data_IF_124979184322
#
_entry.id   IF_124979184322
#
_cell.length_a   1.000
_cell.length_b   1.000
_cell.length_c   1.000
_cell.angle_alpha   90.00
_cell.angle_beta   90.00
_cell.angle_gamma   90.00
#
_symmetry.space_group_name_H-M   'P 1'
#
loop_
_entity.id
_entity.type
_entity.pdbx_description
1 polymer ?
#
# COMPACT_ATOMS: atom_id res chain seq x y z
N UNK A 1 10.63 45.46 -66.23
CA UNK A 1 9.41 45.50 -65.97
C UNK A 1 8.72 44.24 -65.83
N UNK A 2 7.63 44.21 -65.05
CA UNK A 2 7.54 44.63 -63.46
C UNK A 2 6.18 43.60 -62.67
N UNK A 3 6.80 43.17 -61.34
CA UNK A 3 6.24 42.15 -61.00
C UNK A 3 4.34 42.79 -60.64
N UNK A 4 3.52 41.62 -60.34
CA UNK A 4 3.63 41.76 -59.18
C UNK A 4 2.83 40.19 -58.40
N UNK A 5 3.12 39.78 -57.20
CA UNK A 5 2.83 39.32 -56.09
C UNK A 5 1.12 38.74 -56.17
N UNK A 6 0.94 37.66 -55.92
CA UNK A 6 0.35 37.16 -54.74
C UNK A 6 0.65 35.53 -54.44
N UNK A 7 1.27 35.17 -53.84
CA UNK A 7 1.79 33.76 -52.64
C UNK A 7 0.89 33.26 -52.30
N UNK A 8 -0.16 32.09 -52.37
CA UNK A 8 -0.94 32.42 -51.39
C UNK A 8 -0.59 31.42 -50.53
N UNK A 9 0.02 31.55 -48.92
CA UNK A 9 0.53 30.67 -48.29
C UNK A 9 -0.02 29.54 -48.22
N UNK A 10 0.71 28.32 -48.75
CA UNK A 10 0.33 26.83 -48.68
C UNK A 10 0.71 26.75 -46.78
N UNK A 11 -0.57 26.57 -46.14
CA UNK A 11 -0.32 26.26 -44.67
C UNK A 11 0.33 25.22 -44.72
N UNK A 12 1.23 24.55 -43.97
CA UNK A 12 2.28 23.76 -43.90
C UNK A 12 1.44 22.44 -43.73
N UNK A 13 1.40 21.33 -44.71
CA UNK A 13 1.00 19.79 -44.00
C UNK A 13 1.43 19.39 -42.64
N UNK A 14 2.18 20.38 -42.12
CA UNK A 14 2.45 19.76 -40.52
C UNK A 14 2.07 20.28 -39.45
N UNK A 15 1.29 21.31 -39.86
CA UNK A 15 0.68 22.09 -38.82
C UNK A 15 -0.51 21.58 -38.93
N UNK A 16 -1.31 21.30 -39.95
CA UNK A 16 -2.44 20.05 -39.57
C UNK A 16 -2.00 18.80 -39.04
N UNK A 17 -1.37 18.15 -39.08
CA UNK A 17 -0.94 17.06 -38.49
C UNK A 17 -1.20 16.93 -36.64
N UNK A 18 -0.02 18.02 -36.62
CA UNK A 18 -0.11 18.14 -35.12
C UNK A 18 -1.20 18.52 -34.50
N UNK A 19 -1.94 19.75 -35.25
CA UNK A 19 -3.49 19.75 -34.49
C UNK A 19 -4.36 18.85 -34.47
N UNK A 20 -4.41 18.10 -35.33
CA UNK A 20 -4.77 16.28 -35.35
C UNK A 20 -4.36 15.62 -34.49
N UNK A 21 -3.19 15.68 -34.22
CA UNK A 21 -2.88 14.83 -33.54
C UNK A 21 -2.81 15.37 -31.82
N UNK A 22 -2.77 17.00 -31.51
CA UNK A 22 -3.10 17.22 -30.28
C UNK A 22 -5.02 17.20 -30.12
N UNK A 23 -5.85 17.28 -31.15
CA UNK A 23 -7.25 17.12 -30.85
C UNK A 23 -7.51 15.15 -30.75
N UNK A 24 -6.35 14.46 -31.14
CA UNK A 24 -6.55 13.52 -30.94
C UNK A 24 -5.98 12.68 -29.28
N UNK A 25 -4.97 13.52 -28.99
CA UNK A 25 -4.28 13.29 -27.92
C UNK A 25 -4.59 13.66 -26.49
N UNK A 26 -5.64 14.96 -26.89
CA UNK A 26 -6.46 15.57 -25.54
C UNK A 26 -6.85 14.69 -24.80
N UNK A 27 -6.57 14.86 -23.39
CA UNK A 27 -7.60 14.40 -22.41
C UNK A 27 -8.88 15.13 -22.70
N UNK A 28 -10.25 14.76 -23.15
CA UNK A 28 -11.19 15.19 -22.96
C UNK A 28 -11.93 14.95 -21.59
N UNK A 29 -11.72 13.94 -21.68
CA UNK A 29 -12.56 13.25 -20.05
C UNK A 29 -12.22 12.82 -19.28
N UNK A 30 -12.49 12.56 -17.65
CA UNK A 30 -12.18 11.62 -16.49
C UNK A 30 -13.16 10.96 -15.91
N UNK A 31 -12.79 9.88 -15.61
CA UNK A 31 -13.45 8.89 -14.40
C UNK A 31 -13.53 8.69 -12.93
N UNK A 32 -14.89 9.43 -12.71
CA UNK A 32 -14.47 9.41 -11.38
C UNK A 32 -14.88 8.43 -10.38
N UNK A 33 -14.36 8.44 -9.04
CA UNK A 33 -14.76 7.10 -8.46
C UNK A 33 -15.82 6.22 -8.08
N UNK A 34 -17.07 7.18 -8.58
CA UNK A 34 -18.06 6.24 -8.59
C UNK A 34 -18.61 5.86 -10.59
N UNK A 35 -17.38 6.02 -11.47
CA UNK A 35 -17.77 5.41 -12.22
C UNK A 35 -18.30 6.49 -13.25
N UNK A 36 -18.34 8.08 -12.54
CA UNK A 36 -19.12 8.78 -13.34
C UNK A 36 -18.05 9.24 -14.45
N UNK A 37 -18.07 10.09 -15.40
CA UNK A 37 -17.40 10.93 -16.40
C UNK A 37 -17.66 12.43 -16.48
N UNK A 38 -16.65 12.82 -16.46
CA UNK A 38 -16.89 14.63 -16.26
C UNK A 38 -15.63 14.66 -17.59
N UNK A 39 -15.81 15.98 -18.35
CA UNK A 39 -14.85 16.72 -18.75
C UNK A 39 -13.81 17.42 -18.21
N UNK A 40 -12.63 16.85 -18.37
CA UNK A 40 -11.35 17.18 -18.46
C UNK A 40 -10.70 18.66 -18.09
N UNK A 41 -11.06 19.02 -16.74
CA UNK A 41 -10.79 20.98 -16.58
C UNK A 41 -9.19 21.28 -16.23
N UNK A 42 -8.52 21.63 -17.05
CA UNK A 42 -7.01 22.23 -17.36
C UNK A 42 -6.41 23.25 -16.31
N UNK A 43 -7.83 24.21 -16.10
CA UNK A 43 -8.04 25.18 -15.00
C UNK A 43 -8.17 24.85 -13.71
N UNK A 44 -8.79 23.51 -13.64
CA UNK A 44 -8.58 22.96 -12.59
C UNK A 44 -7.28 22.54 -11.73
N UNK A 45 -7.26 22.04 -12.81
CA UNK A 45 -5.51 20.78 -12.53
C UNK A 45 -4.65 22.16 -12.54
N UNK A 46 -4.43 23.32 -12.79
CA UNK A 46 -3.52 24.25 -12.86
C UNK A 46 -4.09 24.52 -11.29
N UNK A 47 -4.87 25.30 -10.56
CA UNK A 47 -5.23 25.67 -9.49
C UNK A 47 -4.98 25.09 -8.75
N UNK A 48 -4.87 23.58 -8.63
CA UNK A 48 -4.24 22.46 -7.76
C UNK A 48 -3.37 22.45 -7.21
N UNK A 49 -2.69 22.78 -8.83
CA UNK A 49 -1.08 22.11 -8.49
C UNK A 49 -0.41 23.66 -7.76
N UNK A 50 -1.48 24.97 -8.21
CA UNK A 50 -0.74 25.98 -7.79
C UNK A 50 -1.27 25.87 -5.99
N UNK A 51 -1.90 26.00 -5.54
CA UNK A 51 -2.83 25.90 -4.32
C UNK A 51 -1.55 24.72 -3.36
N UNK A 52 -1.40 23.77 -4.22
CA UNK A 52 0.28 22.73 -4.01
C UNK A 52 1.91 23.83 -3.50
N UNK A 53 1.80 24.11 -4.87
CA UNK A 53 3.12 24.98 -4.64
C UNK A 53 2.70 25.97 -3.63
N UNK A 54 2.10 26.63 -3.43
CA UNK A 54 1.88 27.90 -2.78
C UNK A 54 1.85 27.37 -0.98
N UNK A 55 1.25 26.31 -0.82
CA UNK A 55 1.57 25.33 0.45
C UNK A 55 3.03 25.43 0.76
N UNK A 56 3.92 24.86 0.21
CA UNK A 56 4.83 24.68 0.21
C UNK A 56 5.73 25.81 0.27
N UNK A 57 5.62 27.41 0.00
CA UNK A 57 6.23 28.40 -0.03
C UNK A 57 6.80 28.46 -1.51
N UNK A 58 6.40 27.55 -2.39
CA UNK A 58 7.05 27.76 -3.81
C UNK A 58 6.17 29.07 -4.62
N UNK A 59 7.18 29.86 -5.83
CA UNK A 59 6.54 30.68 -6.48
C UNK A 59 5.06 30.44 -7.56
N UNK A 60 4.78 31.15 -7.39
CA UNK A 60 3.21 30.78 -8.12
C UNK A 60 3.42 30.88 -9.81
N UNK A 61 4.22 31.12 -10.22
CA UNK A 61 4.89 31.27 -11.35
C UNK A 61 5.13 30.05 -12.19
N UNK A 62 5.36 29.21 -11.34
CA UNK A 62 5.99 27.66 -11.25
C UNK A 62 4.73 26.73 -11.74
N UNK A 63 3.23 27.21 -11.58
CA UNK A 63 2.52 26.68 -11.58
C UNK A 63 1.81 26.58 -13.56
N UNK A 64 1.97 27.02 -13.75
CA UNK A 64 1.81 27.17 -15.46
C UNK A 64 2.92 26.02 -16.45
N UNK A 65 4.38 26.09 -15.56
CA UNK A 65 5.04 25.56 -15.96
C UNK A 65 4.71 23.81 -16.05
N UNK A 66 5.08 23.59 -14.28
CA UNK A 66 4.64 22.35 -14.00
C UNK A 66 3.04 21.59 -14.70
N UNK A 67 2.03 23.15 -14.24
CA UNK A 67 1.06 22.45 -15.75
C UNK A 67 1.00 21.46 -16.77
N UNK A 68 2.08 22.25 -17.48
CA UNK A 68 2.36 21.93 -18.67
C UNK A 68 3.06 20.54 -18.80
N UNK A 69 3.86 20.50 -18.32
CA UNK A 69 4.85 18.78 -17.94
C UNK A 69 3.91 17.95 -17.65
N UNK A 70 2.74 18.34 -16.81
CA UNK A 70 1.75 17.10 -16.51
C UNK A 70 0.84 16.82 -17.56
N UNK A 71 0.43 17.90 -18.86
CA UNK A 71 -0.33 17.78 -19.79
C UNK A 71 0.70 16.78 -21.31
N UNK A 72 1.80 17.19 -20.49
CA UNK A 72 2.50 16.10 -21.78
C UNK A 72 2.75 14.76 -21.41
N UNK A 73 2.55 14.90 -19.86
CA UNK A 73 2.88 13.45 -19.52
C UNK A 73 1.51 12.78 -19.16
N UNK A 74 0.15 13.43 -19.31
CA UNK A 74 -0.81 12.94 -19.51
C UNK A 74 -1.20 12.49 -20.60
N UNK A 75 -1.20 13.46 -21.98
CA UNK A 75 -1.01 13.17 -23.22
C UNK A 75 -0.54 11.74 -23.91
N UNK A 76 0.86 11.71 -23.42
CA UNK A 76 1.83 10.61 -23.63
C UNK A 76 1.39 9.08 -23.06
N UNK A 77 0.84 9.10 -21.86
CA UNK A 77 0.41 8.11 -20.87
C UNK A 77 -0.81 7.68 -21.57
N UNK A 78 -2.18 8.18 -21.98
CA UNK A 78 -3.18 8.22 -22.82
C UNK A 78 -3.78 8.61 -24.34
N UNK A 79 -3.69 7.91 -24.75
CA UNK A 79 -3.54 7.62 -25.99
C UNK A 79 -4.97 8.35 -27.44
N UNK A 80 -5.91 8.46 -25.82
CA UNK A 80 -7.20 8.77 -26.34
C UNK A 80 -8.23 7.57 -26.49
N UNK A 81 -7.85 6.26 -26.50
CA UNK A 81 -8.17 5.03 -26.10
C UNK A 81 -9.08 4.99 -24.66
N UNK A 82 -7.76 5.28 -23.85
CA UNK A 82 -8.15 5.38 -22.52
C UNK A 82 -8.83 6.24 -21.49
N UNK A 83 -9.55 6.55 -20.64
CA UNK A 83 -9.79 7.97 -19.96
C UNK A 83 -9.23 7.86 -18.96
N UNK A 84 -9.01 8.60 -18.82
CA UNK A 84 -7.97 8.69 -17.13
C UNK A 84 -8.82 8.51 -15.99
N UNK A 85 -8.42 8.01 -14.75
CA UNK A 85 -9.43 8.60 -13.78
C UNK A 85 -8.63 9.43 -12.98
N UNK A 86 -9.01 9.99 -11.79
CA UNK A 86 -8.62 11.37 -10.59
C UNK A 86 -7.21 10.61 -9.84
N UNK A 87 -7.38 9.32 -10.19
CA UNK A 87 -5.52 8.58 -9.55
C UNK A 87 -4.87 8.87 -10.30
N UNK A 88 -4.93 8.96 -11.46
CA UNK A 88 -4.13 8.74 -12.55
C UNK A 88 -3.61 10.36 -12.62
N UNK A 89 -4.73 11.39 -13.07
CA UNK A 89 -3.73 12.45 -13.02
C UNK A 89 -2.95 13.19 -11.69
N UNK A 90 -3.17 12.45 -10.50
CA UNK A 90 -2.60 12.63 -9.34
C UNK A 90 -1.73 12.40 -9.40
N UNK A 91 -1.41 10.83 -9.93
CA UNK A 91 0.26 10.10 -10.03
C UNK A 91 0.82 11.08 -11.03
N UNK A 92 0.75 11.33 -12.04
CA UNK A 92 1.03 12.10 -13.05
C UNK A 92 1.81 13.29 -12.32
N UNK A 93 0.96 14.45 -11.74
CA UNK A 93 1.23 15.14 -10.68
C UNK A 93 2.56 15.08 -9.88
N UNK A 94 2.29 14.08 -9.16
CA UNK A 94 3.19 13.45 -8.15
C UNK A 94 4.92 13.46 -8.71
N UNK A 95 4.55 12.73 -9.86
CA UNK A 95 5.87 12.34 -10.62
C UNK A 95 6.11 13.70 -11.63
N UNK A 96 5.12 14.62 -11.61
CA UNK A 96 6.19 15.64 -11.85
C UNK A 96 6.48 16.67 -10.93
N UNK A 97 6.13 16.66 -9.87
CA UNK A 97 6.73 17.49 -8.77
C UNK A 97 8.13 16.84 -8.53
N UNK A 98 8.10 15.62 -8.21
CA UNK A 98 9.26 15.02 -7.98
C UNK A 98 10.27 15.27 -9.19
N UNK A 99 10.12 15.01 -10.45
CA UNK A 99 10.91 15.84 -11.09
C UNK A 99 11.79 17.22 -11.17
N UNK A 100 10.70 17.93 -10.84
CA UNK A 100 10.92 19.24 -10.61
C UNK A 100 11.97 19.31 -9.14
N UNK A 101 11.86 17.97 -8.82
CA UNK A 101 12.81 18.51 -7.42
C UNK A 101 11.88 19.02 -5.90
N UNK A 102 10.35 19.00 -6.17
CA UNK A 102 9.64 19.26 -5.46
C UNK A 102 8.89 18.01 -4.43
N UNK A 103 9.84 18.07 -3.71
CA UNK A 103 9.64 16.37 -2.93
C UNK A 103 8.66 16.73 -1.72
N UNK A 104 8.98 17.84 -0.89
CA UNK A 104 7.92 18.40 -0.09
C UNK A 104 6.53 18.51 -0.31
N UNK A 105 6.20 19.48 -1.79
CA UNK A 105 5.34 19.54 -2.24
C UNK A 105 4.14 18.38 -3.02
N UNK A 106 5.42 17.18 -3.57
CA UNK A 106 4.53 16.06 -3.92
C UNK A 106 4.08 15.41 -2.66
N UNK A 107 4.86 15.53 -1.48
CA UNK A 107 4.39 15.11 -0.11
C UNK A 107 3.00 15.45 0.26
N UNK A 108 2.97 16.90 0.05
CA UNK A 108 1.89 17.74 0.91
C UNK A 108 0.20 17.51 -0.29
N UNK A 109 1.23 17.64 -1.51
CA UNK A 109 0.00 17.13 -2.68
C UNK A 109 -0.83 16.11 -2.43
N UNK A 110 0.05 15.04 -2.03
CA UNK A 110 -0.52 13.58 -1.66
C UNK A 110 -1.75 13.97 -0.57
N UNK A 111 -1.01 14.47 0.68
CA UNK A 111 -1.86 14.99 1.63
C UNK A 111 -2.75 15.68 2.12
N UNK A 112 -2.91 16.77 1.20
CA UNK A 112 -4.28 17.64 0.86
C UNK A 112 -5.36 16.94 0.62
N UNK A 113 -5.64 16.12 0.15
CA UNK A 113 -6.70 14.94 1.08
C UNK A 113 -7.09 14.34 2.20
N UNK A 114 -5.86 14.00 2.69
CA UNK A 114 -5.56 13.33 3.97
C UNK A 114 -6.19 14.38 5.35
N UNK A 115 -5.97 15.63 5.16
CA UNK A 115 -6.05 16.53 6.03
C UNK A 115 -7.99 16.67 5.87
N UNK A 116 -8.25 16.76 4.35
CA UNK A 116 -9.86 17.02 4.35
C UNK A 116 -10.49 15.60 4.14
N UNK A 117 -9.58 14.61 4.50
CA UNK A 117 -10.29 13.37 5.02
C UNK A 117 -10.51 13.21 6.04
N UNK A 118 -9.50 13.51 6.87
CA UNK A 118 -9.45 13.83 8.25
C UNK A 118 -10.35 14.85 9.03
N UNK A 119 -10.62 15.95 8.40
CA UNK A 119 -11.42 17.09 8.71
C UNK A 119 -13.22 16.64 8.44
N UNK A 120 -13.69 15.84 9.48
CA UNK A 120 -14.69 14.92 9.76
C UNK A 120 -15.92 15.48 8.54
N UNK A 121 -16.33 14.35 7.97
CA UNK A 121 -17.31 14.58 6.89
C UNK A 121 -18.31 14.31 8.57
N UNK A 122 -19.57 15.15 8.19
CA UNK A 122 -20.52 14.71 9.51
C UNK A 122 -21.35 13.63 9.64
N UNK A 123 -21.34 13.02 10.27
CA UNK A 123 -22.17 11.34 10.67
C UNK A 123 -23.56 12.05 10.25
N UNK A 124 -23.96 10.65 9.50
CA UNK A 124 -24.94 10.26 8.44
C UNK A 124 -25.71 9.49 9.11
N UNK A 125 -27.10 9.56 9.26
CA UNK A 125 -28.24 9.27 9.75
C UNK A 125 -29.18 8.64 8.97
N UNK A 126 -30.03 7.37 9.20
CA UNK A 126 -31.33 7.52 8.92
C UNK A 126 -32.00 6.95 7.46
N UNK A 127 -30.86 6.47 6.51
CA UNK A 127 -30.79 5.12 5.31
C UNK A 127 -30.07 4.03 6.16
N UNK A 128 -29.64 3.74 6.72
CA UNK A 128 -28.91 2.73 7.12
C UNK A 128 -29.56 1.47 8.05
N UNK A 129 -28.76 0.99 8.84
CA UNK A 129 -29.29 -0.34 9.36
C UNK A 129 -29.24 -0.22 11.20
N UNK A 130 -30.27 -0.63 12.02
CA UNK A 130 -30.07 -0.86 12.63
C UNK A 130 -29.25 -2.27 13.55
N UNK A 131 -29.09 -1.74 14.96
CA UNK A 131 -28.22 -2.76 15.44
C UNK A 131 -28.27 -2.88 16.85
N UNK A 132 -28.56 -4.27 17.05
CA UNK A 132 -29.15 -4.88 18.06
C UNK A 132 -28.37 -4.80 18.76
N UNK A 133 -28.39 -4.76 20.11
CA UNK A 133 -27.67 -5.29 21.55
C UNK A 133 -27.00 -6.55 22.32
N UNK A 134 -26.14 -7.37 21.60
CA UNK A 134 -26.52 -9.02 22.10
C UNK A 134 -25.36 -8.84 23.70
N UNK A 135 -24.31 -8.76 23.42
CA UNK A 135 -23.36 -8.85 24.65
C UNK A 135 -23.50 -7.52 25.30
N UNK A 136 -23.80 -6.41 25.31
CA UNK A 136 -23.37 -5.07 25.53
C UNK A 136 -24.73 -4.51 26.06
N UNK A 137 -24.54 -3.51 26.99
CA UNK A 137 -25.70 -2.82 27.38
C UNK A 137 -25.52 -1.48 27.36
N UNK A 138 -26.57 -0.77 27.33
CA UNK A 138 -26.52 0.77 27.06
C UNK A 138 -26.31 1.64 28.02
N UNK A 139 -25.55 2.54 27.99
CA UNK A 139 -24.94 3.27 28.74
C UNK A 139 -23.72 2.73 29.69
N UNK A 140 -23.96 1.34 29.90
CA UNK A 140 -22.03 0.85 30.25
C UNK A 140 -21.15 0.24 28.87
N UNK A 141 -19.84 0.71 29.34
CA UNK A 141 -19.31 0.82 28.51
C UNK A 141 -18.55 -0.29 28.31
N UNK A 142 -18.20 -1.29 27.30
CA UNK A 142 -17.63 -2.82 27.59
C UNK A 142 -16.31 -2.65 28.31
N UNK A 143 -15.81 -1.89 28.34
CA UNK A 143 -14.38 -1.80 29.37
C UNK A 143 -14.51 -1.84 31.06
N UNK A 144 -16.14 -1.14 31.30
CA UNK A 144 -16.24 -1.30 32.49
C UNK A 144 -16.51 -2.69 33.40
N UNK A 145 -16.81 -3.54 32.36
CA UNK A 145 -17.49 -4.74 32.75
C UNK A 145 -16.34 -6.01 32.84
N UNK A 146 -15.20 -5.12 32.97
CA UNK A 146 -13.71 -5.96 32.87
C UNK A 146 -12.90 -6.00 34.02
N UNK A 147 -12.11 -6.90 34.43
CA UNK A 147 -11.09 -6.85 35.32
C UNK A 147 -9.92 -6.62 34.65
N UNK A 148 -8.81 -5.52 35.08
CA UNK A 148 -7.54 -5.42 34.16
C UNK A 148 -6.76 -5.23 35.57
N UNK A 149 -5.52 -5.68 35.12
CA UNK A 149 -4.41 -5.74 35.88
C UNK A 149 -3.56 -5.07 35.52
N UNK A 150 -2.29 -4.85 35.73
CA UNK A 150 -0.77 -4.05 35.37
C UNK A 150 -0.11 -5.24 35.20
N UNK A 151 0.24 -5.20 34.07
CA UNK A 151 1.88 -6.81 33.69
C UNK A 151 2.83 -6.35 33.06
N UNK A 152 4.05 -6.58 33.42
CA UNK A 152 5.05 -6.69 32.51
C UNK A 152 4.94 -7.55 31.11
N UNK A 153 5.07 -6.67 29.44
CA UNK A 153 5.46 -7.45 28.72
C UNK A 153 6.78 -7.43 28.41
N UNK A 154 7.34 -9.21 28.37
CA UNK A 154 9.04 -9.45 28.30
C UNK A 154 9.21 -10.66 27.56
N UNK A 155 10.14 -10.37 26.24
CA UNK A 155 10.03 -11.48 25.19
C UNK A 155 12.01 -11.82 25.68
N UNK A 156 12.04 -13.42 25.71
CA UNK A 156 13.42 -13.51 25.57
C UNK A 156 13.67 -14.29 24.12
N UNK A 157 15.07 -13.90 24.18
CA UNK A 157 15.67 -15.42 22.72
C UNK A 157 16.06 -16.14 23.21
N UNK A 158 16.08 -17.61 22.04
CA UNK A 158 16.76 -18.98 23.03
C UNK A 158 17.63 -18.94 23.99
N UNK A 159 18.53 -17.50 23.93
CA UNK A 159 19.60 -17.83 24.77
C UNK A 159 18.92 -17.10 26.13
N UNK A 160 18.19 -16.65 26.18
CA UNK A 160 17.45 -16.25 27.95
C UNK A 160 18.07 -14.77 27.59
N UNK A 161 18.11 -14.06 26.67
CA UNK A 161 18.54 -12.82 26.77
C UNK A 161 17.13 -12.27 26.30
N UNK A 162 16.91 -10.78 27.08
CA UNK A 162 15.56 -10.13 26.47
C UNK A 162 15.49 -9.00 25.21
N UNK A 163 15.03 -9.50 24.64
CA UNK A 163 14.55 -8.92 23.09
C UNK A 163 14.08 -8.00 23.54
N UNK A 164 13.05 -7.58 23.73
CA UNK A 164 11.76 -6.84 24.45
C UNK A 164 11.26 -6.53 25.71
N UNK A 165 11.50 -5.42 26.30
CA UNK A 165 10.57 -5.48 27.78
C UNK A 165 9.54 -4.08 27.88
N UNK A 166 8.37 -4.36 27.95
CA UNK A 166 7.83 -3.26 28.63
C UNK A 166 7.00 -3.13 29.45
N UNK A 167 6.81 -2.30 30.81
CA UNK A 167 6.55 -2.41 31.92
C UNK A 167 5.40 -1.93 32.33
N UNK A 168 4.61 -2.49 33.14
CA UNK A 168 3.21 -2.05 33.57
C UNK A 168 1.91 -1.37 32.68
N UNK A 169 1.97 -2.81 31.86
CA UNK A 169 1.05 -2.62 30.58
C UNK A 169 -0.27 -2.96 31.40
N UNK A 170 -1.39 -1.88 30.87
CA UNK A 170 -2.76 -2.72 31.32
C UNK A 170 -3.42 -3.51 30.42
N UNK A 171 -3.62 -4.78 30.62
CA UNK A 171 -4.55 -5.75 30.05
C UNK A 171 -5.55 -6.28 30.91
N UNK A 172 -6.54 -7.23 30.47
CA UNK A 172 -7.60 -8.18 31.20
C UNK A 172 -7.23 -9.07 31.52
N UNK A 173 -7.28 -9.11 32.99
CA UNK A 173 -6.68 -10.22 34.02
C UNK A 173 -6.54 -11.58 33.33
N UNK A 174 -7.31 -12.19 32.15
CA UNK A 174 -7.74 -13.46 32.03
C UNK A 174 -6.98 -13.44 30.51
N UNK A 175 -6.44 -12.47 29.94
CA UNK A 175 -5.31 -12.56 29.22
C UNK A 175 -4.32 -13.59 29.72
N UNK A 176 -3.66 -14.07 28.67
CA UNK A 176 -2.34 -14.81 28.98
C UNK A 176 -0.78 -14.21 29.11
N UNK A 177 -0.41 -14.64 29.57
CA UNK A 177 1.65 -14.20 29.69
C UNK A 177 1.77 -14.05 27.95
N UNK A 178 1.41 -14.76 26.73
CA UNK A 178 2.09 -14.68 25.74
C UNK A 178 0.85 -13.86 25.05
N UNK A 179 -0.36 -14.10 24.86
CA UNK A 179 -1.20 -12.61 24.84
C UNK A 179 -0.21 -10.92 25.02
N UNK A 180 -0.46 -11.21 26.19
CA UNK A 180 0.23 -9.94 26.88
C UNK A 180 1.37 -9.61 25.80
N UNK A 181 2.31 -10.63 25.64
CA UNK A 181 3.62 -10.08 25.17
C UNK A 181 3.29 -10.10 23.22
N UNK A 182 2.83 -10.58 23.16
CA UNK A 182 2.16 -10.69 21.07
C UNK A 182 1.58 -8.69 21.17
N UNK A 183 1.00 -8.88 22.01
CA UNK A 183 0.11 -7.33 21.34
C UNK A 183 0.81 -6.41 21.64
N UNK A 184 1.50 -6.25 23.22
CA UNK A 184 2.69 -5.02 23.48
C UNK A 184 3.93 -4.97 22.28
N UNK A 185 4.32 -6.10 21.90
CA UNK A 185 5.39 -6.11 20.96
C UNK A 185 4.80 -5.48 19.72
N UNK A 186 4.21 -6.00 19.31
CA UNK A 186 4.21 -6.30 17.99
C UNK A 186 2.80 -5.30 17.35
N UNK A 187 1.69 -5.18 18.33
CA UNK A 187 0.14 -3.69 17.95
C UNK A 187 0.20 -2.65 18.48
N UNK A 188 0.92 -2.85 19.98
CA UNK A 188 0.84 -1.44 20.65
C UNK A 188 1.98 -0.01 19.78
N UNK A 189 1.25 0.93 19.70
CA UNK A 189 1.75 1.51 18.91
C UNK A 189 2.73 2.90 19.86
N UNK A 190 3.35 4.02 18.86
CA UNK A 190 4.19 4.65 19.75
C UNK A 190 5.76 4.25 20.04
N UNK A 191 6.95 4.83 20.55
CA UNK A 191 8.13 4.41 20.61
C UNK A 191 8.43 4.10 22.30
N UNK A 192 8.62 2.88 22.65
CA UNK A 192 8.55 2.56 24.01
C UNK A 192 9.81 3.72 24.77
N UNK A 193 9.09 4.37 26.17
CA UNK A 193 9.83 5.18 26.52
C UNK A 193 9.46 6.48 25.89
N UNK A 194 8.34 7.00 24.91
CA UNK A 194 8.02 8.14 24.83
C UNK A 194 6.91 8.22 24.93
N UNK A 195 6.32 9.08 25.19
CA UNK A 195 4.54 9.76 26.22
C UNK A 195 3.15 9.21 24.96
N UNK A 196 3.58 9.08 23.65
CA UNK A 196 2.78 8.57 22.71
C UNK A 196 2.98 7.27 22.73
N UNK A 197 3.32 6.21 23.47
CA UNK A 197 3.59 4.90 23.41
C UNK A 197 1.89 4.27 24.22
N UNK A 198 1.19 3.60 23.25
CA UNK A 198 0.05 2.41 23.73
C UNK A 198 0.88 2.00 25.00
N UNK A 199 -0.02 1.49 26.43
CA UNK A 199 0.46 1.14 27.67
C UNK A 199 -0.95 0.41 27.51
N UNK A 200 -2.16 0.28 27.47
CA UNK A 200 -3.33 -0.83 27.38
C UNK A 200 -4.11 -1.02 26.46
N UNK A 201 -4.50 -2.70 26.62
CA UNK A 201 -5.14 -2.38 25.45
C UNK A 201 -6.76 -2.29 25.44
N UNK A 202 -6.92 -1.33 26.06
CA UNK A 202 -8.50 -0.30 25.97
C UNK A 202 -7.98 0.93 24.58
N UNK A 203 -6.79 1.00 24.57
CA UNK A 203 -6.15 2.32 23.87
C UNK A 203 -5.91 1.11 22.13
N UNK A 204 -5.63 0.03 22.29
CA UNK A 204 -5.25 -0.70 21.20
C UNK A 204 -6.76 -1.04 20.43
N UNK A 205 -7.60 -2.00 21.42
CA UNK A 205 -8.83 -1.95 20.79
C UNK A 205 -9.84 -0.58 20.52
N UNK A 206 -9.56 0.14 21.04
CA UNK A 206 -10.42 1.72 21.21
C UNK A 206 -10.07 2.17 19.36
N UNK A 207 -8.81 2.11 19.71
CA UNK A 207 -8.32 3.19 18.08
C UNK A 207 -8.80 1.99 17.14
N UNK A 208 -9.11 0.83 16.83
CA UNK A 208 -9.99 -0.51 15.76
C UNK A 208 -10.82 0.00 15.85
N UNK A 209 -11.93 -0.36 17.27
CA UNK A 209 -13.25 -0.17 17.33
C UNK A 209 -13.93 1.26 16.87
N UNK A 210 -13.22 2.32 17.57
CA UNK A 210 -13.65 3.64 17.30
C UNK A 210 -13.58 3.87 15.84
N UNK A 211 -12.70 3.58 15.34
CA UNK A 211 -12.00 3.90 13.72
C UNK A 211 -12.90 3.68 12.95
N UNK A 212 -13.34 1.73 12.83
CA UNK A 212 -14.41 1.46 11.97
C UNK A 212 -15.57 2.13 12.43
N UNK A 213 -16.34 2.09 13.70
CA UNK A 213 -17.65 2.91 13.58
C UNK A 213 -17.72 4.20 13.71
N UNK A 214 -16.22 5.21 13.72
CA UNK A 214 -16.56 6.35 13.51
C UNK A 214 -16.29 6.16 11.09
N UNK A 215 -15.61 5.36 10.33
CA UNK A 215 -16.04 5.23 8.98
C UNK A 215 -17.59 5.07 9.27
N UNK A 216 -18.79 3.92 9.86
CA UNK A 216 -19.40 3.59 9.51
C UNK A 216 -20.69 4.83 9.78
N UNK A 217 -20.29 5.34 10.59
CA UNK A 217 -21.10 6.76 10.81
C UNK A 217 -20.82 8.30 9.49
N UNK A 218 -19.60 8.32 9.34
CA UNK A 218 -19.86 9.61 7.99
C UNK A 218 -20.17 8.78 7.01
N UNK A 219 -20.13 7.53 6.64
CA UNK A 219 -20.77 6.73 5.46
C UNK A 219 -21.73 6.67 5.47
N UNK A 220 -22.48 6.84 6.30
CA UNK A 220 -24.51 6.62 6.96
C UNK A 220 -24.79 5.24 6.42
N UNK A 221 -24.33 4.47 7.51
CA UNK A 221 -24.02 3.14 7.59
C UNK A 221 -25.05 2.49 8.68
N UNK A 222 -25.82 3.71 9.87
CA UNK A 222 -26.56 3.31 10.49
C UNK A 222 -27.73 3.89 10.70
N UNK A 223 -28.39 3.44 10.84
CA UNK A 223 -30.22 4.16 10.91
C UNK A 223 -30.34 4.90 12.01
N UNK A 224 -29.81 5.34 12.99
CA UNK A 224 -29.47 5.86 14.41
C UNK A 224 -28.41 5.80 14.50
N UNK A 225 -27.79 7.37 15.74
CA UNK A 225 -26.70 7.37 16.28
C UNK A 225 -26.68 5.98 17.40
N UNK A 226 -27.78 5.65 17.96
CA UNK A 226 -27.73 4.23 19.44
C UNK A 226 -27.44 3.42 18.24
N UNK A 227 -27.72 3.02 17.12
CA UNK A 227 -27.43 1.93 16.51
C UNK A 227 -25.55 1.63 16.30
N UNK A 228 -25.08 3.11 15.91
CA UNK A 228 -23.75 3.35 16.02
C UNK A 228 -22.71 3.09 16.99
N UNK A 229 -23.59 3.50 18.31
CA UNK A 229 -23.18 3.23 19.56
C UNK A 229 -22.89 1.72 20.06
N UNK A 230 -24.10 1.04 19.52
CA UNK A 230 -24.07 -0.53 19.59
C UNK A 230 -23.61 -1.38 19.06
N UNK A 231 -22.88 -0.58 17.97
CA UNK A 231 -21.92 -1.17 16.77
C UNK A 231 -20.69 -1.13 17.47
N UNK A 232 -20.09 0.05 18.22
CA UNK A 232 -19.09 0.30 18.59
C UNK A 232 -19.08 -0.58 19.34
N UNK A 233 -19.79 -0.70 20.92
CA UNK A 233 -19.92 -1.18 21.58
C UNK A 233 -19.92 -2.96 21.81
N UNK A 234 -20.18 -3.53 20.87
CA UNK A 234 -20.29 -4.86 20.84
C UNK A 234 -18.98 -5.32 19.94
N UNK A 235 -18.76 -4.46 19.11
CA UNK A 235 -17.30 -4.86 18.17
C UNK A 235 -16.31 -4.78 19.51
N UNK A 236 -15.99 -3.47 20.21
CA UNK A 236 -15.22 -3.85 21.45
C UNK A 236 -15.63 -4.88 22.35
N UNK A 237 -16.13 -4.82 22.76
CA UNK A 237 -16.92 -6.30 23.26
C UNK A 237 -16.20 -7.73 23.28
N UNK A 238 -16.65 -7.88 21.52
CA UNK A 238 -15.69 -9.28 20.96
C UNK A 238 -14.17 -9.27 21.12
N UNK A 239 -13.38 -7.74 20.47
CA UNK A 239 -12.31 -8.09 20.88
C UNK A 239 -11.93 -7.85 22.07
N UNK A 240 -12.01 -7.40 22.71
CA UNK A 240 -11.61 -7.51 24.06
C UNK A 240 -11.43 -8.84 24.98
N UNK A 241 -12.74 -9.31 24.38
CA UNK A 241 -12.80 -10.89 25.60
C UNK A 241 -12.70 -11.84 24.32
N UNK A 242 -11.59 -11.50 23.70
CA UNK A 242 -10.96 -12.52 22.66
C UNK A 242 -12.41 -13.17 21.88
N UNK A 243 -13.44 -13.37 21.76
CA UNK A 243 -14.22 -13.60 20.65
C UNK A 243 -14.21 -13.70 19.21
N UNK A 244 -13.49 -12.87 18.46
CA UNK A 244 -13.06 -12.83 17.06
C UNK A 244 -11.62 -11.90 17.47
N UNK A 245 -10.88 -11.57 16.19
CA UNK A 245 -9.73 -11.21 15.57
C UNK A 245 -9.71 -10.61 14.81
N UNK A 246 -9.29 -9.04 13.93
CA UNK A 246 -8.82 -8.86 12.82
C UNK A 246 -7.52 -9.23 12.67
N UNK A 247 -7.43 -9.37 11.32
CA UNK A 247 -6.35 -9.69 10.59
C UNK A 247 -4.52 -9.11 11.24
N UNK A 248 -3.57 -9.42 11.02
CA UNK A 248 -2.65 -7.94 11.39
C UNK A 248 -2.30 -6.64 10.73
N UNK A 249 -3.18 -6.67 9.69
CA UNK A 249 -2.69 -5.17 9.28
C UNK A 249 -3.61 -4.37 9.75
N UNK A 250 -4.93 -4.38 10.12
CA UNK A 250 -6.17 -3.58 10.57
C UNK A 250 -5.84 -3.00 11.81
N UNK A 251 -4.85 -4.25 12.98
CA UNK A 251 -4.24 -3.69 13.99
C UNK A 251 -3.31 -3.05 14.22
N UNK A 252 -2.41 -3.09 13.04
CA UNK A 252 -1.46 -2.12 12.63
C UNK A 252 -1.60 -0.95 12.05
N UNK A 253 -2.60 -0.89 11.00
CA UNK A 253 -3.00 0.46 10.33
C UNK A 253 -4.24 1.56 10.63
N UNK A 254 -5.28 0.98 11.22
CA UNK A 254 -6.36 1.76 11.23
C UNK A 254 -6.49 2.87 12.68
N UNK A 255 -6.66 3.33 12.69
CA UNK A 255 -6.37 4.35 13.24
C UNK A 255 -5.53 5.36 13.65
N UNK A 256 -4.16 4.57 12.65
CA UNK A 256 -2.84 4.89 12.55
C UNK A 256 -3.00 5.73 11.62
N UNK A 257 -2.74 5.33 10.31
CA UNK A 257 -2.88 5.82 9.18
C UNK A 257 -4.33 6.83 8.36
N UNK A 258 -4.56 7.56 7.69
CA UNK A 258 -5.63 7.94 7.19
C UNK A 258 -6.02 7.00 5.86
N UNK A 259 -5.14 6.58 5.27
CA UNK A 259 -5.26 5.03 4.36
C UNK A 259 -5.04 4.09 4.98
N UNK A 260 -5.86 3.40 5.91
CA UNK A 260 -4.76 2.17 6.28
C UNK A 260 -5.18 1.31 5.13
N UNK A 261 -4.15 0.20 5.18
CA UNK A 261 -4.04 -1.05 4.74
C UNK A 261 -4.71 -2.41 5.06
N UNK A 262 -5.75 -2.56 4.92
CA UNK A 262 -6.55 -3.56 6.00
C UNK A 262 -6.33 -5.17 5.62
N UNK A 263 -6.65 -4.96 3.82
CA UNK A 263 -6.25 -6.79 3.44
C UNK A 263 -5.11 -7.08 3.71
N UNK A 264 -4.79 -8.11 4.21
CA UNK A 264 -3.30 -8.96 4.54
C UNK A 264 -3.16 -9.55 3.31
N UNK A 265 -3.38 -9.76 2.20
CA UNK A 265 -3.47 -10.87 1.24
C UNK A 265 -3.64 -10.57 -0.06
N UNK A 266 -2.98 -10.50 -1.31
CA UNK A 266 -3.27 -9.66 -2.27
C UNK A 266 -2.98 -10.97 -3.22
N UNK A 267 -3.61 -11.22 -4.75
CA UNK A 267 -3.31 -12.07 -5.96
C UNK A 267 -2.84 -10.82 -7.03
N UNK A 268 -1.84 -11.20 -7.34
CA UNK A 268 -1.31 -10.13 -8.86
C UNK A 268 -0.96 -11.23 -10.03
N UNK A 269 -0.93 -10.41 -10.98
CA UNK A 269 -0.72 -11.38 -12.69
C UNK A 269 0.50 -10.42 -12.74
N UNK A 270 0.94 -10.97 -14.14
CA UNK A 270 2.48 -10.28 -14.89
C UNK A 270 2.23 -10.31 -16.30
N UNK A 271 2.29 -10.10 -17.21
CA UNK A 271 2.43 -10.28 -18.72
C UNK A 271 4.07 -10.54 -18.75
N UNK A 272 4.17 -11.08 -20.04
CA UNK A 272 5.43 -11.55 -20.64
C UNK A 272 5.99 -9.82 -21.25
N UNK A 273 6.26 -9.11 -20.58
CA UNK A 273 7.19 -7.74 -21.31
C UNK A 273 8.11 -7.47 -19.60
N UNK A 274 8.68 -6.73 -20.20
CA UNK A 274 9.83 -6.30 -18.76
C UNK A 274 8.69 -5.22 -18.25
N UNK A 275 8.13 -4.35 -18.61
CA UNK A 275 7.37 -3.03 -17.89
C UNK A 275 6.51 -3.55 -17.01
N UNK A 276 5.60 -4.61 -17.49
CA UNK A 276 4.89 -5.82 -16.64
C UNK A 276 5.39 -6.38 -15.45
N UNK A 277 6.81 -6.83 -15.46
CA UNK A 277 7.52 -7.62 -14.48
C UNK A 277 8.21 -6.70 -13.50
N UNK A 278 8.21 -5.46 -13.77
CA UNK A 278 8.72 -4.35 -12.77
C UNK A 278 7.85 -3.91 -11.98
N UNK A 279 6.91 -3.46 -12.99
CA UNK A 279 5.72 -3.21 -12.52
C UNK A 279 5.01 -3.76 -11.06
N UNK A 280 5.07 -5.43 -11.52
CA UNK A 280 4.97 -6.38 -10.50
C UNK A 280 5.57 -6.26 -9.02
N UNK A 281 7.44 -5.69 -9.16
CA UNK A 281 8.11 -5.64 -7.93
C UNK A 281 7.61 -3.98 -7.24
N UNK A 282 7.28 -3.56 -7.92
CA UNK A 282 6.93 -2.12 -7.51
C UNK A 282 5.38 -2.29 -6.78
N UNK A 283 4.14 -3.37 -6.80
CA UNK A 283 3.14 -2.87 -6.35
C UNK A 283 3.60 -4.11 -5.41
N UNK A 284 4.08 -5.37 -5.30
CA UNK A 284 4.06 -6.18 -4.46
C UNK A 284 5.09 -5.26 -3.49
N UNK A 285 6.53 -4.43 -3.25
CA UNK A 285 7.07 -3.61 -2.64
C UNK A 285 6.18 -2.75 -1.88
N UNK A 286 4.76 -2.08 -2.51
CA UNK A 286 4.09 -1.35 -1.88
C UNK A 286 3.28 -1.84 -1.03
N UNK A 287 2.84 -3.20 -1.11
CA UNK A 287 1.97 -4.13 -0.54
C UNK A 287 2.41 -4.69 0.91
N UNK A 288 3.75 -4.78 0.15
CA UNK A 288 5.40 -5.40 1.82
C UNK A 288 4.66 -4.25 2.35
N UNK A 289 5.31 -3.08 1.68
CA UNK A 289 5.61 -1.59 2.73
C UNK A 289 4.43 -1.39 4.10
N UNK A 290 2.57 -1.75 2.94
CA UNK A 290 1.52 -1.96 4.32
C UNK A 290 1.48 -2.59 5.24
N UNK A 291 2.34 -4.05 5.07
CA UNK A 291 1.77 -4.76 5.92
C UNK A 291 1.23 -6.34 5.51
N UNK A 292 1.37 -6.69 4.16
CA UNK A 292 0.45 -7.55 3.73
C UNK A 292 1.48 -8.68 2.57
N UNK A 293 1.18 -9.70 2.42
CA UNK A 293 1.66 -10.66 1.40
C UNK A 293 1.48 -9.80 -0.02
N UNK A 294 1.88 -11.28 -0.95
CA UNK A 294 1.49 -10.93 -2.07
C UNK A 294 1.42 -12.72 -2.53
N UNK A 295 0.75 -12.90 -3.64
CA UNK A 295 0.60 -14.57 -4.30
C UNK A 295 0.79 -13.64 -6.08
N UNK A 296 1.57 -14.65 -6.95
CA UNK A 296 1.56 -14.05 -7.99
C UNK A 296 1.98 -15.73 -8.84
N UNK A 297 1.35 -15.47 -10.41
CA UNK A 297 1.50 -16.64 -10.79
C UNK A 297 2.30 -16.10 -12.03
N UNK A 298 3.45 -16.77 -12.37
CA UNK A 298 4.73 -16.39 -13.14
C UNK A 298 4.20 -17.16 -14.27
N UNK A 299 3.27 -18.31 -14.71
CA UNK A 299 3.64 -19.10 -15.85
C UNK A 299 3.01 -18.58 -17.40
N UNK A 300 2.42 -16.85 -17.02
CA UNK A 300 2.49 -15.97 -18.35
C UNK A 300 3.83 -15.78 -18.68
N UNK A 301 5.09 -15.68 -17.80
CA UNK A 301 6.46 -15.24 -18.65
C UNK A 301 6.82 -16.93 -19.20
N UNK A 302 7.74 -16.24 -20.63
CA UNK A 302 8.06 -17.54 -21.34
C UNK A 302 9.22 -18.14 -20.69
N UNK A 303 9.74 -18.96 -21.11
CA UNK A 303 10.90 -20.14 -20.58
C UNK A 303 12.07 -19.71 -20.92
N UNK A 304 12.85 -19.78 -20.30
CA UNK A 304 14.30 -19.75 -20.28
C UNK A 304 15.12 -20.38 -21.44
N UNK A 305 14.27 -20.98 -22.08
CA UNK A 305 14.35 -22.03 -23.32
C UNK A 305 14.21 -21.11 -24.38
N UNK A 306 13.46 -20.27 -24.17
CA UNK A 306 12.59 -18.98 -25.58
C UNK A 306 13.94 -17.86 -26.02
N UNK A 307 14.13 -17.58 -26.93
CA UNK A 307 14.91 -16.43 -27.70
C UNK A 307 14.10 -15.10 -27.47
N UNK A 308 15.08 -14.49 -26.99
CA UNK A 308 14.47 -12.70 -27.02
C UNK A 308 14.46 -12.34 -28.33
N UNK A 309 13.58 -11.47 -28.76
CA UNK A 309 13.12 -10.85 -30.36
C UNK A 309 14.21 -9.77 -30.66
N UNK A 310 14.84 -10.27 -31.58
CA UNK A 310 15.87 -9.31 -32.46
C UNK A 310 17.40 -10.03 -32.16
N UNK A 311 17.52 -10.90 -31.32
CA UNK A 311 18.78 -11.34 -30.55
C UNK A 311 18.91 -12.77 -30.58
N UNK A 312 20.43 -13.34 -30.85
CA UNK A 312 20.51 -14.73 -30.42
C UNK A 312 20.56 -15.06 -28.86
N UNK A 313 20.01 -13.76 -27.76
CA UNK A 313 20.36 -14.23 -25.90
C UNK A 313 18.65 -14.89 -26.14
N UNK A 314 19.09 -15.69 -24.77
CA UNK A 314 18.06 -16.79 -24.69
C UNK A 314 16.92 -15.73 -23.19
N UNK A 315 15.77 -16.04 -23.00
CA UNK A 315 15.47 -15.23 -22.17
C UNK A 315 15.87 -15.63 -20.13
N UNK A 316 15.36 -15.15 -19.61
CA UNK A 316 16.20 -15.37 -18.27
C UNK A 316 15.13 -16.20 -17.59
N UNK A 317 13.80 -16.59 -18.02
CA UNK A 317 12.91 -17.67 -17.29
C UNK A 317 12.18 -16.86 -16.21
N UNK A 318 11.06 -17.41 -15.60
CA UNK A 318 10.13 -16.93 -14.53
C UNK A 318 11.02 -17.47 -13.13
N UNK A 319 12.24 -18.20 -12.90
CA UNK A 319 12.82 -18.76 -12.04
C UNK A 319 13.91 -17.75 -11.53
N UNK A 320 14.01 -17.21 -12.78
CA UNK A 320 15.36 -15.87 -12.86
C UNK A 320 14.77 -14.76 -12.05
N UNK A 321 13.60 -14.41 -12.38
CA UNK A 321 12.93 -13.26 -12.24
C UNK A 321 12.44 -13.44 -10.71
N UNK A 322 12.02 -14.95 -10.16
CA UNK A 322 12.24 -15.24 -8.81
C UNK A 322 13.10 -14.97 -7.94
N UNK A 323 14.32 -15.16 -7.92
CA UNK A 323 15.27 -13.97 -6.99
C UNK A 323 15.28 -13.14 -6.90
N UNK A 324 14.89 -12.07 -8.06
CA UNK A 324 14.45 -10.62 -7.73
C UNK A 324 13.61 -10.26 -6.82
N UNK A 325 12.31 -10.93 -7.22
CA UNK A 325 11.28 -10.82 -6.15
C UNK A 325 11.37 -11.31 -4.97
N UNK A 326 12.20 -12.35 -4.63
CA UNK A 326 12.40 -13.31 -3.44
C UNK A 326 13.78 -11.50 -2.88
N UNK A 327 14.34 -11.07 -3.71
CA UNK A 327 15.47 -10.15 -3.20
C UNK A 327 14.49 -8.61 -2.01
N UNK A 328 13.73 -8.39 -3.30
CA UNK A 328 12.24 -7.10 -2.41
C UNK A 328 11.75 -7.70 -1.64
N UNK A 329 10.95 -8.52 -1.60
CA UNK A 329 10.62 -9.03 -0.35
C UNK A 329 11.33 -9.20 0.95
N UNK A 330 12.95 -9.87 0.43
CA UNK A 330 13.55 -10.03 1.55
C UNK A 330 14.26 -8.84 2.19
N UNK A 331 13.88 -7.83 1.53
CA UNK A 331 15.13 -6.45 2.48
C UNK A 331 13.91 -5.34 2.64
N UNK A 332 12.30 -6.06 2.53
CA UNK A 332 11.12 -4.96 2.70
C UNK A 332 10.75 -5.62 4.28
N UNK A 333 11.15 -4.88 5.12
CA UNK A 333 9.92 -5.14 6.33
C UNK A 333 8.58 -5.09 5.99
N UNK A 334 7.92 -5.52 6.86
CA UNK A 334 6.25 -5.55 6.29
C UNK A 334 5.83 -4.73 7.42
N UNK A 335 5.00 -3.85 7.20
CA UNK A 335 4.47 -2.92 7.67
C UNK A 335 5.63 -1.83 8.71
N UNK A 336 6.70 -2.11 8.04
CA UNK A 336 7.57 -0.99 9.01
C UNK A 336 7.93 -1.69 10.31
N UNK A 337 7.40 -3.49 10.15
CA UNK A 337 7.86 -3.79 11.56
C UNK A 337 9.41 -5.23 11.71
N UNK A 338 9.16 -5.82 12.46
CA UNK A 338 10.60 -6.68 12.34
C UNK A 338 10.59 -8.09 11.63
N UNK A 339 9.44 -8.20 11.24
CA UNK A 339 9.07 -9.35 10.41
C UNK A 339 9.70 -8.60 8.60
N UNK A 340 10.29 -9.85 7.44
CA UNK A 340 10.12 -10.02 6.51
C UNK A 340 9.14 -10.08 5.49
N UNK A 341 8.83 -9.15 4.30
CA UNK A 341 7.52 -9.43 3.30
C UNK A 341 7.82 -11.49 2.88
N UNK A 342 6.40 -11.84 2.52
CA UNK A 342 6.60 -13.42 1.91
C UNK A 342 5.13 -13.32 0.31
N UNK A 343 6.38 -13.69 -0.08
CA UNK A 343 5.42 -14.08 -1.38
C UNK A 343 5.16 -15.30 -1.28
N UNK A 344 4.40 -15.36 -2.41
CA UNK A 344 4.16 -16.75 -3.09
C UNK A 344 3.74 -17.00 -4.58
N UNK A 345 4.91 -17.82 -5.40
CA UNK A 345 4.71 -18.03 -6.21
C UNK A 345 4.47 -19.00 -7.01
N UNK A 346 3.70 -19.07 -7.76
CA UNK A 346 2.88 -19.99 -8.45
C UNK A 346 3.60 -20.16 -10.18
N UNK A 347 3.67 -20.99 -10.19
CA UNK A 347 3.95 -21.95 -11.79
C UNK A 347 3.47 -23.18 -12.06
N UNK A 348 2.65 -23.01 -13.27
CA UNK A 348 2.01 -24.36 -13.85
C UNK A 348 2.52 -25.20 -14.18
N UNK A 349 2.54 -26.34 -14.05
CA UNK A 349 3.13 -27.63 -13.87
C UNK A 349 3.58 -28.64 -15.83
N UNK A 350 2.57 -27.97 -16.38
CA UNK A 350 3.61 -27.56 -18.05
C UNK A 350 4.13 -26.53 -18.24
N UNK A 351 4.47 -25.68 -17.11
CA UNK A 351 5.92 -24.72 -18.01
C UNK A 351 7.14 -25.28 -17.96
N UNK A 352 7.59 -25.01 -19.47
CA UNK A 352 9.54 -25.54 -19.25
C UNK A 352 10.21 -25.39 -18.55
N UNK A 353 9.96 -24.26 -17.48
CA UNK A 353 10.87 -24.19 -16.12
C UNK A 353 10.47 -24.61 -14.69
N UNK A 354 9.57 -25.68 -15.04
CA UNK A 354 8.98 -26.62 -13.93
C UNK A 354 9.90 -27.30 -12.89
N UNK A 355 10.81 -28.09 -13.92
CA UNK A 355 12.06 -28.69 -12.90
C UNK A 355 12.90 -28.38 -12.25
N UNK A 356 13.43 -26.76 -12.32
CA UNK A 356 13.92 -25.78 -11.73
C UNK A 356 13.40 -25.29 -10.55
N UNK A 357 12.05 -24.52 -10.68
CA UNK A 357 11.37 -24.27 -10.19
C UNK A 357 10.85 -24.85 -8.92
N UNK A 358 10.22 -26.32 -9.00
CA UNK A 358 9.83 -27.49 -7.77
C UNK A 358 11.38 -27.57 -6.93
N UNK A 359 12.88 -27.51 -7.64
CA UNK A 359 13.94 -28.00 -7.11
C UNK A 359 14.81 -26.80 -6.51
N UNK A 360 14.07 -25.47 -6.43
CA UNK A 360 15.17 -24.63 -6.42
C UNK A 360 15.55 -24.13 -4.95
N UNK A 361 14.79 -24.35 -4.55
CA UNK A 361 15.03 -24.45 -2.44
C UNK A 361 15.75 -24.56 -1.89
N UNK A 362 15.58 -26.49 -2.47
CA UNK A 362 15.95 -27.32 -1.88
C UNK A 362 17.77 -27.51 -2.29
N UNK A 363 17.67 -27.10 -3.81
CA UNK A 363 19.09 -27.02 -4.40
C UNK A 363 20.17 -25.22 -3.37
N UNK A 364 18.97 -24.41 -3.30
CA UNK A 364 19.93 -23.02 -2.48
C UNK A 364 20.28 -23.40 -1.15
N UNK A 365 18.74 -24.37 -0.58
CA UNK A 365 19.53 -25.29 0.99
C UNK A 365 20.86 -25.79 1.33
N UNK A 366 20.94 -26.63 -0.03
CA UNK A 366 22.71 -27.30 -0.25
C UNK A 366 23.67 -26.48 0.06
N UNK A 367 23.65 -24.98 -0.56
CA UNK A 367 24.42 -23.83 -0.12
C UNK A 367 24.81 -23.39 1.14
N UNK A 368 23.29 -23.35 1.89
CA UNK A 368 23.16 -22.89 3.49
C UNK A 368 24.12 -24.17 4.28
N UNK A 369 24.09 -24.75 4.04
CA UNK A 369 24.19 -26.07 4.57
C UNK A 369 26.23 -26.34 4.54
N UNK A 370 26.50 -25.93 3.03
CA UNK A 370 28.14 -25.76 3.24
C UNK A 370 28.35 -24.65 4.01
N UNK A 371 27.93 -23.50 3.81
CA UNK A 371 28.25 -22.30 4.57
C UNK A 371 28.45 -22.47 5.90
N UNK A 372 27.56 -23.41 6.63
CA UNK A 372 27.15 -23.95 7.78
C UNK A 372 28.22 -24.78 8.29
N UNK A 373 28.77 -25.66 7.69
CA UNK A 373 29.95 -26.38 7.66
C UNK A 373 30.99 -25.34 7.57
N UNK A 374 31.30 -24.74 6.87
CA UNK A 374 32.63 -23.75 6.72
C UNK A 374 32.62 -22.80 8.39
N UNK A 375 31.18 -22.77 9.18
CA UNK A 375 31.14 -21.86 10.26
C UNK A 375 30.59 -21.02 10.51
N UNK A 376 30.29 -20.25 9.19
CA UNK A 376 28.69 -19.61 9.25
C UNK A 376 27.95 -19.77 10.11
N UNK A 377 27.02 -18.40 10.59
CA UNK A 377 25.52 -18.62 11.51
C UNK A 377 24.57 -19.46 10.64
N UNK A 378 24.02 -20.47 11.15
CA UNK A 378 22.88 -21.16 10.49
C UNK A 378 21.54 -20.75 11.28
N UNK A 379 21.51 -19.35 12.07
CA UNK A 379 20.20 -19.27 12.58
C UNK A 379 19.51 -18.44 11.57
N UNK A 380 17.87 -18.71 11.62
CA UNK A 380 17.22 -18.05 10.41
C UNK A 380 17.50 -16.96 9.84
N UNK A 381 18.32 -15.65 10.29
CA UNK A 381 18.66 -14.27 9.88
C UNK A 381 20.23 -14.27 9.55
N UNK A 382 20.96 -15.59 10.21
CA UNK A 382 22.47 -15.63 10.34
C UNK A 382 22.71 -15.44 8.44
N UNK A 383 23.75 -15.40 8.64
CA UNK A 383 24.99 -15.14 7.10
C UNK A 383 24.69 -16.11 6.19
N UNK A 384 24.37 -17.34 6.77
CA UNK A 384 24.42 -18.66 6.17
C UNK A 384 22.95 -18.67 5.19
N UNK A 385 21.76 -18.50 5.71
CA UNK A 385 20.89 -18.32 5.22
C UNK A 385 20.22 -17.04 4.50
N UNK A 386 20.42 -16.27 5.37
CA UNK A 386 20.78 -14.26 4.73
C UNK A 386 21.42 -14.52 3.23
N UNK A 387 22.12 -15.31 2.98
CA UNK A 387 23.14 -15.22 1.20
C UNK A 387 22.68 -16.06 -0.12
N UNK A 388 21.85 -16.99 0.15
CA UNK A 388 21.11 -17.84 -0.49
C UNK A 388 19.38 -17.00 -1.11
N UNK A 389 19.47 -17.49 -1.74
CA UNK A 389 18.06 -17.75 -2.85
C UNK A 389 16.72 -17.94 -2.24
N UNK A 390 15.45 -17.48 -2.62
CA UNK A 390 14.15 -17.90 -2.53
C UNK A 390 13.58 -18.70 -0.73
N UNK A 391 14.27 -17.46 -0.24
CA UNK A 391 13.68 -17.62 1.42
C UNK A 391 12.40 -16.87 1.51
N UNK A 392 12.00 -16.12 0.38
CA UNK A 392 10.99 -15.09 0.74
C UNK A 392 9.84 -15.06 -0.52
N UNK A 393 10.04 -16.13 -1.41
CA UNK A 393 9.44 -15.92 -2.39
C UNK A 393 8.97 -17.66 -2.81
#
# INVERSE_FOLDING_TARGET
>A
MSDPTTRAQAGSTEEISDAVLEYLTSIKQLVKRNGAVQDFDVQKLRLSIAKALGASGMKPDLADKVTGYVMTRLVKRFDGHTTPTYSDIRDVVNVTFIDFNFTHTAKQYLGYKVSRAMHGKEATYGNGITVERYFTRQGVHPYDLIEWEKRDARITNEKGQVVFEQKGVEVPKWWTQTATNVVVSKYFRGKIGETDREYSVRQLVGRVATTIAGWGRNDGYFQTKEDADAYESELTHILVNQMAAFNSPVWFNVGVNAHPQCSACFINSVQDDMRSILQLATTEGMLFKGGSGAGSNLSSLRSRQEYLGGSNGRASGPVSFMKGFDAFAGVIKSGGKTRRAAKMVILNIDHPDIEEFITCKAEEEKKAWALIDAGYDGSMDGPAYGSIYFQNA
#
